data_IF_978443333109
#
_entry.id   IF_978443333109
#
_cell.length_a   1.000
_cell.length_b   1.000
_cell.length_c   1.000
_cell.angle_alpha   90.00
_cell.angle_beta   90.00
_cell.angle_gamma   90.00
#
_symmetry.space_group_name_H-M   'P 1'
#
loop_
_entity.id
_entity.type
_entity.pdbx_description
1 polymer ?
#
# COMPACT_ATOMS: atom_id res chain seq x y z
N UNK A 1 -29.56 -29.36 19.24
CA UNK A 1 -28.20 -28.35 19.87
C UNK A 1 -27.16 -29.53 18.90
N UNK A 2 -26.55 -28.73 17.91
CA UNK A 2 -24.90 -29.19 17.72
C UNK A 2 -24.46 -28.41 16.78
N UNK A 3 -23.44 -27.20 17.62
CA UNK A 3 -22.79 -26.47 17.33
C UNK A 3 -21.92 -26.52 16.26
N UNK A 4 -21.76 -26.07 14.71
CA UNK A 4 -21.03 -26.12 14.22
C UNK A 4 -20.84 -24.60 13.79
N UNK A 5 -20.30 -23.73 14.88
CA UNK A 5 -20.25 -21.93 14.45
C UNK A 5 -18.80 -21.56 15.13
N UNK A 6 -18.24 -22.33 15.02
CA UNK A 6 -16.78 -21.85 15.34
C UNK A 6 -15.65 -22.33 13.86
N UNK A 7 -15.74 -21.86 13.44
CA UNK A 7 -14.85 -21.93 11.74
C UNK A 7 -14.47 -20.23 11.24
N UNK A 8 -15.49 -19.33 12.22
CA UNK A 8 -15.30 -17.65 11.72
C UNK A 8 -14.06 -16.95 12.83
N UNK A 9 -13.18 -18.22 13.92
CA UNK A 9 -12.37 -17.02 14.91
C UNK A 9 -11.06 -17.60 14.60
N UNK A 10 -10.63 -18.34 13.64
CA UNK A 10 -9.11 -18.04 13.57
C UNK A 10 -9.04 -18.67 11.58
N UNK A 11 -8.95 -17.67 11.34
CA UNK A 11 -8.07 -17.13 10.29
C UNK A 11 -6.81 -15.93 10.04
N UNK A 12 -6.04 -15.80 11.32
CA UNK A 12 -5.25 -14.62 11.84
C UNK A 12 -4.29 -14.94 10.72
N UNK A 13 -4.16 -14.51 9.58
CA UNK A 13 -3.56 -13.98 8.66
C UNK A 13 -2.23 -15.03 8.58
N UNK A 14 -2.21 -16.05 7.47
CA UNK A 14 -1.05 -16.32 6.76
C UNK A 14 -0.82 -15.97 5.77
N UNK A 15 -1.09 -14.75 5.88
CA UNK A 15 -0.76 -13.48 4.73
C UNK A 15 0.76 -13.16 5.07
N UNK A 16 2.10 -13.04 3.95
CA UNK A 16 3.34 -13.72 3.91
C UNK A 16 3.68 -11.96 4.71
N UNK A 17 4.80 -12.17 5.41
CA UNK A 17 4.99 -10.44 6.34
C UNK A 17 5.70 -9.46 4.83
N UNK A 18 5.64 -9.50 3.96
CA UNK A 18 6.29 -8.86 2.59
C UNK A 18 4.74 -8.47 2.43
N UNK A 19 3.52 -9.33 2.75
CA UNK A 19 2.23 -8.00 2.08
C UNK A 19 1.97 -7.37 3.02
N UNK A 20 2.04 -7.89 4.62
CA UNK A 20 1.73 -6.77 5.17
C UNK A 20 2.32 -5.38 5.08
N UNK A 21 3.49 -5.26 4.67
CA UNK A 21 4.59 -4.50 4.76
C UNK A 21 4.62 -3.72 3.43
N UNK A 22 4.06 -4.44 2.25
CA UNK A 22 3.94 -3.23 1.21
C UNK A 22 2.58 -2.65 1.41
N UNK A 23 1.25 -3.48 2.04
CA UNK A 23 -0.08 -2.83 2.31
C UNK A 23 0.29 -1.70 3.47
N UNK A 24 1.09 -1.34 4.62
CA UNK A 24 1.35 0.14 5.13
C UNK A 24 2.09 0.59 4.15
N UNK A 25 3.54 0.21 3.36
CA UNK A 25 3.84 1.21 2.48
C UNK A 25 3.15 1.77 1.39
N UNK A 26 1.66 1.25 0.88
CA UNK A 26 0.99 1.24 0.10
C UNK A 26 -0.27 2.71 0.90
N UNK A 27 -0.42 2.53 2.48
CA UNK A 27 -1.28 3.67 3.34
C UNK A 27 -0.58 4.92 3.36
N UNK A 28 1.06 4.42 3.52
CA UNK A 28 2.02 5.66 3.84
C UNK A 28 1.96 6.73 2.65
N UNK A 29 2.14 6.00 1.19
CA UNK A 29 2.25 6.50 -0.14
C UNK A 29 1.09 7.41 -0.29
N UNK A 30 -0.13 6.77 0.08
CA UNK A 30 -1.36 7.44 -0.52
C UNK A 30 -1.68 8.61 0.68
N UNK A 31 -1.43 8.32 1.71
CA UNK A 31 -0.79 9.46 2.75
C UNK A 31 -0.63 10.67 2.56
N UNK A 32 1.40 10.53 2.04
CA UNK A 32 2.39 11.83 1.59
C UNK A 32 1.71 12.08 -0.17
N UNK A 33 1.08 11.14 -0.54
CA UNK A 33 1.06 11.65 -1.94
C UNK A 33 -0.08 13.32 -1.31
N UNK A 34 -1.41 12.67 -0.93
CA UNK A 34 -2.16 13.76 -0.70
C UNK A 34 -2.24 14.59 0.35
N UNK A 35 -1.09 14.57 1.10
CA UNK A 35 -0.78 15.32 2.32
C UNK A 35 0.05 15.91 1.92
N UNK A 36 1.18 15.79 1.21
CA UNK A 36 2.73 16.82 1.31
C UNK A 36 2.92 17.81 -0.16
N UNK A 37 3.20 18.40 -0.47
CA UNK A 37 4.14 19.08 -1.77
C UNK A 37 5.54 18.23 -2.07
N UNK A 38 5.64 17.65 -1.69
CA UNK A 38 7.00 16.76 -1.43
C UNK A 38 7.03 16.28 -2.61
N UNK A 39 7.83 16.13 -3.51
CA UNK A 39 8.43 16.05 -5.07
C UNK A 39 8.37 14.07 -5.13
N UNK A 40 7.47 13.25 -5.77
CA UNK A 40 7.34 12.08 -5.80
C UNK A 40 8.21 11.29 -5.79
N UNK A 41 9.50 11.91 -6.13
CA UNK A 41 11.24 10.93 -6.18
C UNK A 41 11.40 10.68 -4.49
N UNK A 42 10.88 11.95 -3.75
CA UNK A 42 11.28 12.34 -2.44
C UNK A 42 10.47 11.12 -1.51
N UNK A 43 9.32 11.49 -1.87
CA UNK A 43 8.61 9.87 -1.23
C UNK A 43 8.41 8.54 -1.44
N UNK A 44 9.67 8.18 -2.54
CA UNK A 44 9.92 6.74 -3.42
C UNK A 44 11.09 6.64 -2.48
N UNK A 45 12.12 7.47 -2.35
CA UNK A 45 13.34 7.28 -1.42
C UNK A 45 12.90 6.84 0.23
N UNK A 46 12.21 7.74 0.55
CA UNK A 46 11.42 7.65 2.29
C UNK A 46 10.74 6.39 2.09
N UNK A 47 9.89 5.89 1.57
CA UNK A 47 9.36 4.61 1.32
C UNK A 47 10.74 3.17 1.44
N UNK A 48 11.51 3.33 1.01
CA UNK A 48 12.48 2.49 1.20
C UNK A 48 12.26 1.95 -0.35
N UNK A 49 11.77 2.70 -1.25
CA UNK A 49 11.95 2.14 -3.35
C UNK A 49 13.59 2.08 -3.21
N UNK A 50 13.95 1.68 -4.61
CA UNK A 50 14.95 1.81 -4.96
C UNK A 50 15.38 2.69 -5.96
N UNK A 51 14.19 2.67 -6.76
CA UNK A 51 14.04 3.69 -7.79
C UNK A 51 12.59 3.98 -8.09
N UNK A 52 12.14 5.07 -8.78
CA UNK A 52 10.87 6.00 -9.20
C UNK A 52 10.07 4.91 -9.66
N UNK A 53 10.26 4.19 -10.61
CA UNK A 53 10.18 3.18 -11.76
C UNK A 53 9.27 2.02 -11.18
N UNK A 54 9.86 1.46 -10.19
CA UNK A 54 9.52 0.04 -9.10
C UNK A 54 8.33 0.70 -8.35
N UNK A 55 8.12 1.94 -7.58
CA UNK A 55 7.46 2.36 -7.21
C UNK A 55 5.76 2.47 -7.33
N UNK A 56 6.48 3.57 -9.21
CA UNK A 56 5.05 3.63 -9.53
C UNK A 56 4.30 2.47 -10.10
N UNK A 57 4.95 1.51 -10.95
CA UNK A 57 4.41 0.09 -10.81
C UNK A 57 3.41 -0.55 -9.92
N UNK A 58 4.47 -0.50 -8.46
CA UNK A 58 3.52 -1.10 -7.55
C UNK A 58 2.02 -0.30 -7.45
N UNK A 59 2.40 0.55 -6.86
CA UNK A 59 1.59 1.82 -6.76
C UNK A 59 0.90 2.00 -7.94
N UNK A 60 0.58 1.69 -8.88
CA UNK A 60 -0.67 1.68 -9.79
C UNK A 60 -0.78 0.43 -10.00
N UNK A 61 -0.35 -0.64 -10.03
CA UNK A 61 -0.83 -1.98 -9.85
C UNK A 61 -2.12 -2.10 -8.32
N UNK A 62 -1.56 -1.42 -7.42
CA UNK A 62 -2.50 -1.60 -5.69
C UNK A 62 -3.38 -0.62 -6.00
N UNK A 63 -3.59 0.33 -7.15
CA UNK A 63 -4.50 1.49 -6.87
C UNK A 63 -5.27 1.91 -8.05
N UNK A 64 -4.79 1.11 -9.22
CA UNK A 64 -5.02 1.67 -10.94
C UNK A 64 -4.33 2.85 -11.49
N UNK A 65 -3.87 3.57 -10.41
CA UNK A 65 -3.55 5.16 -10.92
C UNK A 65 -1.80 5.06 -10.99
N UNK A 66 -1.02 6.58 -11.71
CA UNK A 66 0.06 6.56 -11.19
C UNK A 66 0.09 7.15 -9.59
N UNK A 67 1.25 7.33 -8.95
CA UNK A 67 1.45 8.77 -8.39
C UNK A 67 0.86 9.88 -8.18
N UNK A 68 1.16 10.33 -9.61
CA UNK A 68 1.22 11.22 -9.86
C UNK A 68 -0.10 11.72 -10.07
N UNK A 69 -1.18 10.96 -11.18
CA UNK A 69 -2.37 10.84 -11.26
C UNK A 69 -3.45 10.95 -10.04
N UNK A 70 -2.84 9.81 -8.66
CA UNK A 70 -3.22 10.01 -7.73
C UNK A 70 -3.37 11.37 -6.91
N UNK A 71 -2.29 12.19 -6.60
CA UNK A 71 -2.15 13.68 -6.35
C UNK A 71 -2.66 14.22 -7.29
N UNK A 72 -3.03 14.54 -8.29
CA UNK A 72 -3.61 15.55 -8.99
C UNK A 72 -5.14 15.59 -8.69
N UNK A 73 -6.03 14.41 -8.13
CA UNK A 73 -7.08 13.57 -8.07
C UNK A 73 -7.45 14.36 -6.45
N UNK A 74 -6.14 14.23 -5.84
CA UNK A 74 -6.47 14.49 -3.83
C UNK A 74 -5.82 15.76 -3.57
#
# INVERSE_FOLDING_TARGET
MKVSSVNEVFKIDSVPASSRIQDRSLLEAKRLLKTSDRYVKEIVYELGFYDHASFSRFFKQRTGLTPQQFRERH
#
